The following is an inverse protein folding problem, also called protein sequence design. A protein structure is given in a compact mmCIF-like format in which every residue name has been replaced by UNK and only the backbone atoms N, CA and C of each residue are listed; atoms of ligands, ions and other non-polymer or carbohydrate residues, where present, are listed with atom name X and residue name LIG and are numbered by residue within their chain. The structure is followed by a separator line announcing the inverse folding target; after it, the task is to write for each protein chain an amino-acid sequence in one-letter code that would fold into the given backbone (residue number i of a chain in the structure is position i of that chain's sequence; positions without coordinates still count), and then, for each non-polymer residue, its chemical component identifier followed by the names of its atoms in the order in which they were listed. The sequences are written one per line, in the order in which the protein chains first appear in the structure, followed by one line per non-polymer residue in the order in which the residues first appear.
data_IF_449650218809
#
_entry.id   IF_449650218809
#
_cell.length_a   1.000
_cell.length_b   1.000
_cell.length_c   1.000
_cell.angle_alpha   90.00
_cell.angle_beta   90.00
_cell.angle_gamma   90.00
#
_symmetry.space_group_name_H-M   'P 1'
#
loop_
_entity.id
_entity.type
_entity.pdbx_description
1 polymer ?
#
# COMPACT_ATOMS: atom_id res chain seq x y z
N UNK A 1 -4.84 6.04 -23.01
CA UNK A 1 -5.12 4.59 -21.99
C UNK A 1 -3.82 3.55 -22.33
N UNK A 2 -3.41 3.28 -24.13
CA UNK A 2 -3.35 2.27 -24.63
C UNK A 2 -2.03 2.51 -24.35
N UNK A 3 -1.41 3.52 -24.28
CA UNK A 3 0.64 3.38 -23.38
C UNK A 3 0.39 3.10 -22.36
N UNK A 4 -0.11 3.09 -21.43
CA UNK A 4 -0.42 3.19 -19.67
C UNK A 4 -0.69 1.59 -19.53
N UNK A 5 -1.28 0.91 -20.77
CA UNK A 5 -1.08 -0.50 -20.60
C UNK A 5 0.09 -0.95 -20.88
N UNK A 6 1.00 -0.40 -22.06
CA UNK A 6 2.16 -0.96 -22.68
C UNK A 6 3.30 -0.50 -21.81
N UNK A 7 3.20 0.61 -21.04
CA UNK A 7 3.88 0.64 -19.64
C UNK A 7 3.93 -0.91 -18.35
N UNK A 8 2.70 -0.92 -18.22
CA UNK A 8 2.34 -1.43 -17.17
C UNK A 8 2.69 -3.21 -17.61
N UNK A 9 2.71 -3.42 -18.42
CA UNK A 9 3.13 -4.58 -19.17
C UNK A 9 4.59 -4.70 -19.23
N UNK A 10 5.56 -3.84 -19.58
CA UNK A 10 6.39 -3.76 -19.36
C UNK A 10 6.90 -3.78 -18.21
N UNK A 11 6.46 -3.42 -17.41
CA UNK A 11 6.91 -3.38 -15.87
C UNK A 11 7.13 -3.95 -15.37
N UNK A 12 5.85 -5.06 -15.62
CA UNK A 12 5.24 -6.77 -15.13
C UNK A 12 6.64 -7.53 -15.59
N UNK A 13 6.46 -7.37 -16.61
CA UNK A 13 7.61 -8.35 -18.07
C UNK A 13 8.60 -8.34 -16.97
N UNK A 14 9.45 -6.93 -16.62
CA UNK A 14 10.90 -6.62 -15.94
C UNK A 14 10.60 -7.55 -14.57
N UNK A 15 9.76 -7.02 -13.80
CA UNK A 15 9.87 -7.77 -12.69
C UNK A 15 9.44 -9.50 -12.71
N UNK A 16 8.84 -10.11 -13.63
CA UNK A 16 9.03 -11.06 -13.87
C UNK A 16 10.42 -11.71 -14.09
N UNK A 17 10.61 -11.48 -15.00
CA UNK A 17 12.01 -11.47 -15.84
C UNK A 17 13.12 -11.90 -14.78
N UNK A 18 13.03 -10.90 -13.49
CA UNK A 18 14.13 -10.56 -12.61
C UNK A 18 13.88 -11.98 -11.53
N UNK A 19 12.68 -11.95 -11.28
CA UNK A 19 12.25 -12.92 -10.62
C UNK A 19 12.63 -14.66 -10.70
N UNK A 20 12.37 -14.55 -12.11
CA UNK A 20 12.79 -15.84 -12.42
C UNK A 20 14.16 -16.11 -12.69
N UNK A 21 14.99 -15.42 -12.34
CA UNK A 21 16.68 -15.49 -12.45
C UNK A 21 16.95 -15.60 -14.19
N UNK A 22 15.78 -15.35 -14.70
CA UNK A 22 16.01 -15.14 -16.09
C UNK A 22 17.19 -13.90 -17.02
N UNK A 23 17.12 -12.70 -16.62
CA UNK A 23 17.73 -11.26 -16.94
C UNK A 23 17.37 -10.30 -15.16
N UNK A 24 18.82 -10.77 -14.62
CA UNK A 24 19.17 -9.76 -13.51
C UNK A 24 19.64 -8.18 -14.06
N UNK A 25 19.69 -7.65 -15.37
CA UNK A 25 19.69 -6.71 -16.01
C UNK A 25 18.85 -5.89 -16.16
N UNK A 26 17.79 -6.02 -15.99
CA UNK A 26 16.56 -5.06 -15.85
C UNK A 26 16.60 -3.48 -15.16
N UNK A 27 17.29 -4.25 -13.49
CA UNK A 27 17.16 -3.26 -12.59
C UNK A 27 18.36 -3.23 -12.41
N UNK A 28 19.07 -2.01 -12.06
CA UNK A 28 20.49 -1.60 -11.88
C UNK A 28 21.43 -2.47 -10.21
N UNK A 29 21.85 -2.15 -9.48
CA UNK A 29 22.16 -2.60 -8.17
C UNK A 29 21.09 -2.40 -6.99
N UNK A 30 19.76 -3.16 -7.65
CA UNK A 30 18.66 -3.31 -6.89
C UNK A 30 17.80 -4.77 -7.61
N UNK A 31 18.87 -5.95 -6.94
CA UNK A 31 18.14 -7.05 -7.39
C UNK A 31 16.76 -7.06 -6.49
N UNK A 32 15.16 -6.50 -6.82
CA UNK A 32 14.12 -6.78 -6.27
C UNK A 32 14.40 -8.61 -5.36
N UNK A 33 14.79 -9.06 -4.34
CA UNK A 33 14.97 -10.60 -4.01
C UNK A 33 13.74 -10.65 -3.42
N UNK A 34 12.30 -9.98 -3.46
CA UNK A 34 11.04 -9.81 -2.72
C UNK A 34 9.82 -9.23 -3.95
N UNK A 35 9.48 -10.42 -4.49
CA UNK A 35 7.98 -9.89 -5.43
C UNK A 35 7.36 -9.00 -4.99
N UNK A 36 6.72 -8.94 -3.51
CA UNK A 36 5.79 -8.58 -3.03
C UNK A 36 6.21 -7.01 -2.94
N UNK A 37 7.26 -6.44 -3.03
CA UNK A 37 8.09 -5.00 -3.12
C UNK A 37 8.05 -4.86 -4.23
N UNK A 38 8.58 -5.20 -5.06
CA UNK A 38 7.73 -4.82 -6.63
C UNK A 38 6.65 -4.66 -6.94
N UNK A 39 5.67 -5.78 -6.31
CA UNK A 39 3.91 -5.66 -6.52
C UNK A 39 3.53 -4.00 -6.26
N UNK A 40 3.76 -3.51 -5.03
CA UNK A 40 3.42 -2.12 -3.74
C UNK A 40 4.26 -0.97 -4.86
N UNK A 41 5.39 -1.56 -5.21
CA UNK A 41 5.70 -0.40 -6.17
C UNK A 41 5.31 0.07 -7.52
N UNK A 42 4.98 -1.26 -8.19
CA UNK A 42 4.32 -1.25 -9.42
C UNK A 42 2.49 -0.27 -9.21
N UNK A 43 2.00 -1.03 -8.16
CA UNK A 43 0.78 -0.33 -7.70
C UNK A 43 0.55 0.88 -7.38
N UNK A 44 1.73 1.18 -6.71
CA UNK A 44 1.70 2.91 -6.54
C UNK A 44 2.33 3.14 -7.92
N UNK A 45 3.08 3.15 -8.74
CA UNK A 45 3.51 4.01 -9.76
C UNK A 45 2.18 3.76 -10.98
N UNK A 46 1.70 3.18 -11.23
CA UNK A 46 0.00 2.79 -11.92
C UNK A 46 -0.76 3.66 -11.31
N UNK A 47 -1.15 4.22 -9.96
CA UNK A 47 -2.19 5.17 -9.39
C UNK A 47 -1.61 6.43 -9.59
N UNK A 48 -0.22 6.66 -9.42
CA UNK A 48 0.64 7.68 -9.38
C UNK A 48 0.10 8.40 -10.79
N UNK A 49 0.44 7.33 -11.76
CA UNK A 49 0.02 7.87 -13.32
C UNK A 49 -1.24 8.23 -13.85
N UNK A 50 -2.09 7.74 -12.87
CA UNK A 50 -3.53 7.50 -13.45
C UNK A 50 -3.88 9.24 -12.87
N UNK A 51 -3.43 9.37 -11.37
CA UNK A 51 -3.79 10.22 -10.96
C UNK A 51 -3.26 11.55 -12.04
N UNK A 52 -1.56 11.46 -12.37
CA UNK A 52 -0.94 12.85 -12.73
C UNK A 52 -1.43 12.85 -13.84
N UNK A 53 -1.73 11.68 -14.56
CA UNK A 53 -2.06 11.85 -15.91
C UNK A 53 -3.63 12.43 -15.94
N UNK A 54 -4.47 12.63 -14.88
CA UNK A 54 -5.65 13.17 -14.90
C UNK A 54 -6.86 12.34 -15.48
N UNK A 55 -6.78 11.11 -15.52
CA UNK A 55 -7.79 10.24 -16.61
C UNK A 55 -8.86 10.30 -15.87
N UNK A 56 -9.78 10.36 -17.21
CA UNK A 56 -11.50 10.45 -16.89
C UNK A 56 -11.40 9.23 -16.52
N UNK A 57 -12.82 8.76 -15.76
CA UNK A 57 -13.43 7.25 -15.48
C UNK A 57 -13.60 6.27 -16.17
N UNK A 58 -14.31 6.86 -17.55
CA UNK A 58 -13.66 5.94 -18.66
C UNK A 58 -12.69 5.40 -18.89
N UNK A 59 -11.86 6.20 -18.95
CA UNK A 59 -10.15 5.84 -19.16
C UNK A 59 -9.97 5.08 -18.35
N UNK A 60 -10.05 5.12 -17.12
CA UNK A 60 -9.65 4.31 -16.57
C UNK A 60 -10.71 2.79 -16.43
N UNK A 61 -11.68 2.82 -16.61
CA UNK A 61 -12.37 1.60 -16.74
C UNK A 61 -11.37 1.07 -18.23
N UNK A 62 -11.28 1.49 -19.14
CA UNK A 62 -10.59 1.10 -20.28
C UNK A 62 -9.45 0.49 -19.66
N UNK A 63 -8.52 1.16 -18.84
CA UNK A 63 -7.42 0.75 -18.62
C UNK A 63 -7.64 -0.55 -17.93
N UNK A 64 -8.32 -1.17 -16.74
CA UNK A 64 -9.19 -2.03 -16.00
C UNK A 64 -8.86 -3.19 -16.80
N UNK A 65 -9.99 -2.49 -17.54
CA UNK A 65 -10.78 -3.78 -18.72
C UNK A 65 -9.55 -4.52 -19.74
N UNK A 66 -8.66 -3.50 -20.12
CA UNK A 66 -7.69 -3.54 -20.83
C UNK A 66 -6.51 -4.30 -20.32
N UNK A 67 -6.28 -4.20 -18.89
CA UNK A 67 -5.75 -5.12 -17.74
C UNK A 67 -5.97 -6.88 -18.18
N UNK A 68 -7.27 -6.59 -17.57
CA UNK A 68 -7.99 -7.92 -17.14
C UNK A 68 -8.39 -8.59 -18.77
N UNK A 69 -8.26 -8.11 -19.72
CA UNK A 69 -8.38 -8.66 -21.11
C UNK A 69 -7.33 -9.37 -21.80
N UNK A 70 -6.21 -8.41 -21.27
CA UNK A 70 -4.96 -8.59 -22.44
C UNK A 70 -3.82 -8.90 -21.72
N UNK A 71 -3.51 -8.76 -20.20
CA UNK A 71 -2.00 -8.65 -20.01
C UNK A 71 -2.24 -9.60 -18.92
N UNK A 72 -3.41 -9.60 -17.50
CA UNK A 72 -3.99 -10.25 -16.58
C UNK A 72 -4.15 -12.37 -17.32
N UNK A 73 -4.58 -12.71 -18.61
CA UNK A 73 -4.72 -13.94 -18.89
C UNK A 73 -2.93 -14.12 -19.59
N UNK A 74 -2.12 -13.36 -19.41
CA UNK A 74 -1.00 -14.43 -19.57
C UNK A 74 -0.13 -14.98 -18.02
N UNK A 75 -0.18 -16.41 -18.38
CA UNK A 75 0.47 -17.52 -17.45
C UNK A 75 1.46 -17.57 -16.81
N UNK A 76 2.22 -16.24 -17.40
CA UNK A 76 3.67 -16.07 -16.90
C UNK A 76 3.46 -15.02 -15.60
N UNK A 77 2.68 -14.47 -15.63
CA UNK A 77 2.40 -13.48 -14.54
C UNK A 77 1.40 -14.27 -13.36
N UNK A 78 1.19 -15.51 -13.48
CA UNK A 78 0.73 -15.81 -12.16
C UNK A 78 1.38 -16.26 -11.26
N UNK A 79 2.66 -16.39 -11.73
CA UNK A 79 4.22 -16.49 -10.70
C UNK A 79 4.14 -15.19 -9.90
N UNK A 80 3.61 -14.40 -10.51
CA UNK A 80 3.54 -13.24 -9.23
C UNK A 80 2.41 -12.66 -8.91
N UNK A 81 1.94 -13.72 -8.05
CA UNK A 81 0.54 -14.13 -7.14
C UNK A 81 0.05 -12.40 -6.46
N UNK A 82 0.98 -11.75 -6.01
CA UNK A 82 0.10 -10.39 -5.59
C UNK A 82 0.08 -9.47 -6.48
N UNK A 83 0.55 -9.59 -7.65
CA UNK A 83 0.67 -8.36 -8.68
C UNK A 83 -1.04 -8.34 -9.54
N UNK A 84 -2.35 -8.60 -8.44
CA UNK A 84 -3.31 -8.52 -9.02
C UNK A 84 -3.66 -6.73 -9.25
N UNK A 85 -4.82 -6.68 -9.80
CA UNK A 85 -5.14 -5.01 -10.26
C UNK A 85 -6.82 -5.14 -10.23
N UNK A 86 -7.33 -4.52 -9.00
CA UNK A 86 -8.51 -4.40 -8.88
C UNK A 86 -9.24 -3.28 -9.68
N UNK A 87 -10.61 -3.42 -10.14
CA UNK A 87 -11.26 -1.93 -10.89
C UNK A 87 -11.25 -1.03 -9.77
N UNK A 88 -11.05 0.01 -9.68
CA UNK A 88 -11.17 1.39 -8.85
C UNK A 88 -11.68 2.69 -9.64
N UNK A 89 -12.87 3.19 -8.91
CA UNK A 89 -12.71 5.00 -9.57
C UNK A 89 -11.74 5.66 -8.99
N UNK A 90 -11.80 6.48 -9.91
CA UNK A 90 -10.50 7.99 -9.66
C UNK A 90 -10.46 7.87 -8.32
N UNK A 91 -11.60 8.28 -7.51
CA UNK A 91 -11.74 8.78 -5.93
C UNK A 91 -10.90 7.60 -5.17
N UNK A 92 -11.10 6.11 -5.32
CA UNK A 92 -10.93 5.33 -4.85
C UNK A 92 -9.21 4.91 -5.25
N UNK A 93 -8.86 5.49 -6.25
CA UNK A 93 -7.40 5.06 -6.72
C UNK A 93 -6.68 6.87 -5.78
N UNK A 94 -7.14 7.82 -6.13
CA UNK A 94 -6.08 9.10 -4.98
C UNK A 94 -6.73 8.77 -4.07
N UNK A 95 -6.99 7.74 -3.23
CA UNK A 95 -6.83 7.36 -2.23
C UNK A 95 -5.95 6.35 -1.27
N UNK A 96 -6.25 4.80 -2.41
CA UNK A 96 -5.67 3.90 -2.40
C UNK A 96 -3.80 4.19 -2.68
N UNK A 97 -4.09 5.24 -3.24
CA UNK A 97 -2.19 5.80 -3.41
C UNK A 97 -1.33 6.45 -2.20
N UNK A 98 -2.24 7.12 -1.65
CA UNK A 98 -1.91 7.58 -0.16
C UNK A 98 -1.31 6.42 0.58
N UNK A 99 -2.38 4.90 0.47
CA UNK A 99 -1.51 4.31 1.69
C UNK A 99 -0.24 3.58 1.03
N UNK A 100 -0.21 3.64 -0.48
CA UNK A 100 0.97 3.02 -1.05
C UNK A 100 1.86 3.73 -0.52
N UNK A 101 2.09 5.11 -0.81
CA UNK A 101 2.87 6.01 -0.67
C UNK A 101 3.44 6.23 0.81
N UNK A 102 2.36 5.78 2.08
CA UNK A 102 2.56 5.82 3.55
C UNK A 102 3.59 5.08 3.38
N UNK A 103 3.46 3.61 2.59
CA UNK A 103 4.10 2.47 3.03
C UNK A 103 5.44 2.89 2.62
N UNK A 104 5.84 3.33 1.34
CA UNK A 104 7.24 4.01 0.75
C UNK A 104 7.78 4.97 1.54
N UNK A 105 7.06 5.92 2.07
CA UNK A 105 7.80 6.86 3.20
C UNK A 105 8.26 5.91 4.65
N UNK A 106 7.60 4.78 4.71
CA UNK A 106 7.85 4.66 5.98
C UNK A 106 8.81 3.07 5.68
N UNK A 107 9.11 3.17 4.85
CA UNK A 107 10.38 1.80 4.10
C UNK A 107 11.62 3.00 3.93
N UNK A 108 11.60 4.26 3.78
CA UNK A 108 12.61 5.18 3.43
C UNK A 108 13.56 4.92 4.49
N UNK A 109 14.50 5.10 4.08
CA UNK A 109 15.80 5.74 4.92
C UNK A 109 15.64 6.98 5.61
N UNK A 110 15.46 7.65 4.71
CA UNK A 110 15.04 9.45 4.97
C UNK A 110 14.79 9.48 6.70
N UNK A 111 15.98 9.76 6.99
CA UNK A 111 15.90 10.86 8.59
C UNK A 111 15.11 12.52 7.87
N UNK A 112 14.14 11.99 8.20
CA UNK A 112 12.58 13.29 7.87
C UNK A 112 13.54 14.40 9.48
N UNK A 113 14.27 15.73 9.17
CA UNK A 113 14.25 15.92 10.79
C UNK A 113 13.39 16.56 11.80
N UNK A 114 13.43 16.83 12.85
CA UNK A 114 12.32 17.13 13.70
C UNK A 114 12.02 19.03 13.07
N UNK A 115 13.37 19.51 12.78
CA UNK A 115 12.96 21.03 12.23
C UNK A 115 12.85 20.58 10.49
N UNK A 116 11.79 20.90 9.83
CA UNK A 116 11.50 20.04 8.60
C UNK A 116 12.03 21.73 7.79
N UNK A 117 12.60 21.63 6.35
CA UNK A 117 13.03 22.32 5.60
C UNK A 117 11.44 22.03 4.44
N UNK A 118 10.55 22.87 3.90
CA UNK A 118 9.98 23.03 2.86
C UNK A 118 9.33 21.85 2.33
N UNK A 119 10.61 21.04 2.18
CA UNK A 119 10.45 19.26 0.91
C UNK A 119 10.25 18.89 2.27
N UNK A 120 10.72 18.22 3.54
CA UNK A 120 10.70 17.49 4.25
C UNK A 120 9.50 17.51 5.35
N UNK A 121 8.70 18.87 5.15
CA UNK A 121 7.45 19.09 5.67
C UNK A 121 6.46 18.51 4.71
N UNK A 122 6.77 18.84 3.32
CA UNK A 122 5.57 17.82 2.31
C UNK A 122 5.71 16.70 2.88
N UNK A 123 6.52 16.00 3.12
CA UNK A 123 6.78 14.53 3.42
C UNK A 123 5.63 14.13 4.67
N UNK A 124 6.09 15.05 5.61
CA UNK A 124 4.93 14.67 6.81
C UNK A 124 3.61 14.91 6.36
N UNK A 125 3.47 15.46 5.62
CA UNK A 125 1.74 16.32 5.12
C UNK A 125 1.33 14.46 4.65
N UNK A 126 2.24 14.07 3.96
CA UNK A 126 2.11 13.23 2.86
C UNK A 126 1.44 11.52 3.51
N UNK A 127 2.43 11.68 4.64
CA UNK A 127 2.55 10.79 5.81
C UNK A 127 0.87 10.43 6.68
N UNK A 128 0.96 11.81 7.27
CA UNK A 128 -0.26 12.19 7.94
C UNK A 128 -1.86 12.12 7.16
N UNK A 129 -1.87 11.81 5.79
CA UNK A 129 -2.55 12.03 5.29
C UNK A 129 -2.85 10.49 4.52
N UNK A 130 -1.84 9.68 4.74
CA UNK A 130 -1.72 8.25 4.15
C UNK A 130 -1.91 7.66 5.52
N UNK A 131 -1.72 7.91 6.90
CA UNK A 131 -1.92 7.58 7.85
C UNK A 131 -3.27 7.19 8.32
N UNK A 132 -4.51 8.65 8.09
CA UNK A 132 -5.37 8.65 8.08
C UNK A 132 -6.02 8.29 7.45
N UNK A 133 -5.73 8.08 5.64
CA UNK A 133 -6.67 7.06 4.64
C UNK A 133 -6.42 5.52 4.51
N UNK A 134 -5.41 4.69 5.77
CA UNK A 134 -5.36 3.51 5.86
C UNK A 134 -5.99 3.48 7.47
N UNK A 135 -5.86 3.88 8.11
CA UNK A 135 -7.35 3.62 9.35
C UNK A 135 -8.47 3.47 9.04
N UNK A 136 -8.66 5.05 7.93
CA UNK A 136 -10.62 5.00 7.14
C UNK A 136 -10.48 3.69 6.40
N UNK A 137 -9.48 3.06 5.63
CA UNK A 137 -9.94 1.59 5.20
C UNK A 137 -9.95 0.54 5.77
N UNK A 138 -9.16 0.37 6.55
CA UNK A 138 -9.41 -0.67 7.85
C UNK A 138 -10.45 -0.22 8.88
N UNK A 139 -11.48 0.44 8.92
CA UNK A 139 -12.10 0.95 9.77
C UNK A 139 -13.53 0.44 8.16
N UNK A 140 -13.29 0.99 7.35
CA UNK A 140 -14.63 0.50 5.97
C UNK A 140 -14.66 -1.26 5.18
N UNK A 141 -13.78 -1.32 4.92
CA UNK A 141 -13.53 -2.94 4.99
C UNK A 141 -13.02 -3.86 5.60
N UNK A 142 -13.77 -3.56 6.93
CA UNK A 142 -13.83 -4.63 8.50
C UNK A 142 -14.83 -5.57 8.08
N UNK A 143 -15.78 -5.18 7.43
CA UNK A 143 -17.15 -5.80 6.85
C UNK A 143 -17.22 -7.02 5.38
N UNK A 144 -17.90 -8.28 5.75
CA UNK A 144 -17.58 -9.23 4.70
C UNK A 144 -18.29 -9.06 3.38
N UNK A 145 -19.01 -8.01 2.93
CA UNK A 145 -19.36 -7.67 1.82
C UNK A 145 -18.52 -6.74 0.77
N UNK A 146 -17.37 -6.94 1.31
CA UNK A 146 -16.40 -5.85 0.18
C UNK A 146 -14.94 -6.85 0.20
N UNK A 147 -15.26 -7.70 -0.97
CA UNK A 147 -14.18 -8.66 -1.47
C UNK A 147 -13.57 -8.04 -3.08
N UNK A 148 -14.34 -6.79 -3.33
CA UNK A 148 -13.96 -6.38 -4.66
C UNK A 148 -13.58 -4.78 -4.45
N UNK A 149 -13.03 -4.51 -5.72
CA UNK A 149 -12.61 -3.04 -5.68
C UNK A 149 -11.79 -2.34 -4.46
N UNK A 150 -12.01 -1.78 -4.00
CA UNK A 150 -11.57 -0.84 -3.09
C UNK A 150 -11.18 -1.52 -2.06
N UNK A 151 -11.72 -2.29 -1.26
CA UNK A 151 -11.55 -3.18 -0.70
C UNK A 151 -10.79 -4.45 -0.51
N UNK A 152 -10.57 -5.07 -1.74
CA UNK A 152 -10.23 -6.28 -2.48
C UNK A 152 -8.61 -5.87 -2.53
N UNK A 153 -8.22 -4.14 -3.03
CA UNK A 153 -7.28 -4.00 -3.67
C UNK A 153 -6.32 -3.44 -1.69
N UNK A 154 -7.00 -2.66 -0.85
CA UNK A 154 -6.30 -2.20 0.35
C UNK A 154 -6.20 -3.85 0.72
N UNK A 155 -6.98 -4.86 0.81
CA UNK A 155 -6.80 -6.58 1.42
C UNK A 155 -5.55 -6.84 0.86
N UNK A 156 -4.90 -7.09 -0.76
CA UNK A 156 -3.88 -7.41 -0.93
C UNK A 156 -2.87 -6.08 -0.34
N UNK A 157 -2.96 -4.88 -0.17
CA UNK A 157 -2.22 -4.24 0.56
C UNK A 157 -1.77 -4.85 1.57
N UNK A 158 -2.60 -5.33 2.77
CA UNK A 158 -2.45 -6.15 4.23
C UNK A 158 -2.06 -6.99 3.61
N UNK A 159 -2.18 -8.02 2.60
CA UNK A 159 -1.76 -9.63 2.81
C UNK A 159 -0.04 -9.15 2.54
N UNK A 160 0.59 -8.57 1.54
CA UNK A 160 1.67 -8.16 1.03
C UNK A 160 2.11 -7.36 2.31
N UNK A 161 2.09 -6.64 2.91
CA UNK A 161 2.59 -6.27 4.33
C UNK A 161 2.61 -7.15 5.30
N UNK A 162 1.85 -8.42 5.25
CA UNK A 162 1.76 -9.50 6.81
C UNK A 162 3.21 -10.41 5.73
N UNK A 163 3.08 -10.84 4.56
CA UNK A 163 3.74 -11.41 3.96
C UNK A 163 5.23 -11.34 4.16
N UNK A 164 5.52 -9.93 4.01
CA UNK A 164 6.86 -8.86 3.82
C UNK A 164 7.19 -8.97 5.14
N UNK A 165 7.88 -9.54 5.97
CA UNK A 165 8.48 -9.57 7.62
C UNK A 165 9.70 -8.85 7.49
N UNK A 166 10.22 -8.39 6.58
CA UNK A 166 11.90 -8.08 6.14
C UNK A 166 12.00 -6.52 5.83
N UNK A 167 10.11 -5.94 5.47
CA UNK A 167 10.93 -4.44 5.12
C UNK A 167 10.29 -3.55 6.38
N UNK A 168 10.47 -2.20 6.69
CA UNK A 168 10.72 -1.38 7.71
C UNK A 168 9.86 -0.55 7.75
N UNK A 169 8.34 -0.68 6.95
CA UNK A 169 7.62 -0.22 6.56
C UNK A 169 6.22 -0.28 7.61
N UNK A 170 4.83 -0.38 7.16
CA UNK A 170 3.72 -1.60 8.09
C UNK A 170 4.13 -2.55 8.27
N UNK A 171 4.14 -3.25 9.49
CA UNK A 171 4.17 -4.69 9.71
C UNK A 171 3.19 -5.07 10.12
N UNK A 172 2.61 -6.20 10.00
CA UNK A 172 1.26 -6.83 9.97
C UNK A 172 1.58 -8.25 10.77
N UNK A 173 1.07 -8.50 11.89
CA UNK A 173 1.30 -9.66 12.48
C UNK A 173 -0.41 -10.60 13.35
N UNK A 174 -0.57 -11.53 13.10
CA UNK A 174 -1.63 -12.35 13.46
C UNK A 174 -1.83 -12.45 15.20
N UNK A 175 -0.39 -12.02 15.82
CA UNK A 175 -0.60 -12.20 17.36
C UNK A 175 -0.63 -10.49 17.55
N UNK A 176 -1.62 -10.57 18.91
CA UNK A 176 -0.41 -9.03 19.65
C UNK A 176 0.69 -9.13 19.91
N UNK A 177 1.75 -8.16 20.13
CA UNK A 177 2.72 -8.26 20.64
C UNK A 177 2.87 -6.30 21.24
N UNK A 178 3.14 -6.80 22.87
CA UNK A 178 3.07 -5.70 23.27
C UNK A 178 4.44 -4.95 22.96
N UNK A 179 4.49 -3.57 22.85
CA UNK A 179 5.34 -2.71 23.07
C UNK A 179 6.24 -3.13 23.43
N UNK A 180 7.89 -3.65 22.96
CA UNK A 180 8.68 -3.89 23.32
C UNK A 180 10.01 -3.25 23.17
N UNK A 181 10.51 -2.50 24.56
CA UNK A 181 12.05 -1.82 23.80
C UNK A 181 12.70 -2.02 23.10
N UNK A 182 12.76 -3.31 22.60
CA UNK A 182 13.88 -4.28 21.99
C UNK A 182 13.34 -4.39 20.74
N UNK A 183 11.87 -4.37 19.97
CA UNK A 183 11.74 -4.56 19.00
C UNK A 183 11.64 -3.14 17.84
N UNK A 184 12.05 -1.91 18.36
CA UNK A 184 11.65 -0.72 17.80
C UNK A 184 10.79 -0.75 17.25
N UNK A 185 9.42 -1.69 17.51
CA UNK A 185 8.60 -1.30 16.50
C UNK A 185 7.16 -0.34 17.77
N UNK A 186 6.26 0.07 17.26
CA UNK A 186 5.13 0.75 18.17
C UNK A 186 3.64 -0.08 17.14
N UNK A 187 2.73 -0.04 18.28
CA UNK A 187 1.42 -0.82 17.33
C UNK A 187 0.62 0.45 17.18
N UNK A 188 -0.07 0.39 16.21
CA UNK A 188 -0.42 1.35 15.35
C UNK A 188 -2.37 1.14 15.95
N UNK A 189 -2.72 -0.06 15.24
CA UNK A 189 -3.87 -0.31 15.50
C UNK A 189 -4.26 -1.77 14.60
N UNK A 190 -5.26 -2.55 15.16
CA UNK A 190 -5.73 -3.95 14.87
C UNK A 190 -6.85 -3.53 13.26
N UNK A 191 -6.61 -4.35 12.47
CA UNK A 191 -7.39 -4.52 11.39
C UNK A 191 -7.96 -5.35 11.05
N UNK A 192 -9.54 -5.59 10.74
CA UNK A 192 -10.16 -6.87 10.45
C UNK A 192 -9.85 -6.95 8.97
N UNK A 193 -9.50 -8.64 9.26
CA UNK A 193 -9.40 -8.63 7.41
C UNK A 193 -9.70 -10.09 7.00
N UNK A 194 -11.36 -10.07 6.67
CA UNK A 194 -12.09 -10.98 6.40
C UNK A 194 -11.36 -11.82 5.31
N UNK A 195 -11.71 -13.38 4.85
CA UNK A 195 -12.07 -14.10 5.87
C UNK A 195 -11.24 -14.47 6.84
N UNK A 196 -9.78 -13.84 6.99
CA UNK A 196 -8.50 -14.20 7.64
C UNK A 196 -8.84 -13.53 9.24
N UNK A 197 -8.25 -13.87 10.15
CA UNK A 197 -7.97 -13.16 11.52
C UNK A 197 -8.02 -11.77 11.26
N UNK A 198 -7.83 -11.21 12.73
CA UNK A 198 -7.82 -9.60 12.68
C UNK A 198 -6.11 -9.58 12.88
N UNK A 199 -5.54 -9.07 11.97
CA UNK A 199 -4.30 -8.17 11.80
C UNK A 199 -4.05 -7.41 12.78
N UNK A 200 -2.88 -7.15 13.41
CA UNK A 200 -2.14 -6.33 14.43
C UNK A 200 -0.63 -5.52 13.54
N UNK A 201 -1.41 -4.30 13.37
CA UNK A 201 -0.48 -2.85 12.59
C UNK A 201 0.48 -2.31 13.11
N UNK A 202 2.24 -2.50 13.03
CA UNK A 202 2.81 -2.17 13.69
C UNK A 202 3.79 -1.15 12.69
N UNK A 203 4.28 -0.07 13.14
CA UNK A 203 5.24 0.46 12.71
C UNK A 203 6.84 0.77 13.09
N UNK A 204 7.54 1.00 12.69
CA UNK A 204 8.86 1.01 13.36
C UNK A 204 8.75 2.65 14.12
N UNK A 205 9.30 2.61 15.35
CA UNK A 205 9.62 3.32 16.53
C UNK A 205 11.00 4.37 15.44
N UNK A 206 10.38 5.82 15.40
CA UNK A 206 11.52 6.47 14.43
C UNK A 206 11.03 7.88 14.96
N UNK A 207 12.62 8.70 15.52
CA UNK A 207 12.56 10.26 16.37
C UNK A 207 11.77 11.02 15.30
N UNK A 208 11.56 10.91 13.97
CA UNK A 208 10.56 11.60 13.07
C UNK A 208 9.31 11.75 13.25
N UNK A 209 8.75 10.45 13.79
CA UNK A 209 7.53 10.06 14.00
C UNK A 209 6.72 11.27 15.21
N UNK A 210 6.25 12.37 15.13
CA UNK A 210 5.35 12.38 16.36
C UNK A 210 4.44 11.59 16.77
N UNK A 211 4.70 10.77 17.63
CA UNK A 211 3.94 9.64 18.37
C UNK A 211 2.67 10.25 19.01
N UNK A 212 2.86 11.56 19.83
CA UNK A 212 1.72 11.62 20.65
C UNK A 212 0.64 12.82 19.26
N UNK A 213 0.68 12.92 18.24
CA UNK A 213 -0.05 13.32 17.42
C UNK A 213 -0.63 12.01 16.68
N UNK A 214 0.10 11.19 16.52
CA UNK A 214 -0.52 9.58 15.82
C UNK A 214 -1.22 9.25 17.03
N UNK A 215 -0.67 8.97 18.08
CA UNK A 215 -2.24 8.80 19.01
C UNK A 215 -3.73 9.34 19.11
N UNK A 216 -3.30 11.04 18.90
CA UNK A 216 -4.63 11.80 18.67
C UNK A 216 -5.55 11.27 18.04
N UNK A 217 -4.84 10.84 16.68
CA UNK A 217 -5.50 10.42 15.50
C UNK A 217 -6.15 9.24 15.49
N UNK A 218 -5.54 8.83 16.08
CA UNK A 218 -6.13 6.59 16.61
C UNK A 218 -7.65 7.39 17.78
N UNK A 219 -7.16 7.72 18.36
CA UNK A 219 -8.04 8.08 19.98
C UNK A 219 -9.32 8.66 18.93
N UNK A 220 -9.12 10.12 18.27
CA UNK A 220 -10.27 11.22 17.88
C UNK A 220 -11.26 9.70 16.50
N UNK A 221 -10.88 8.71 15.94
CA UNK A 221 -11.17 8.17 15.24
C UNK A 221 -12.35 6.77 15.91
N UNK A 222 -11.46 6.37 17.11
CA UNK A 222 -12.30 5.64 17.86
C UNK A 222 -13.41 6.34 18.16
N UNK A 223 -13.44 7.25 18.95
CA UNK A 223 -14.44 8.43 19.58
C UNK A 223 -15.98 8.46 18.40
N UNK A 224 -15.11 8.95 17.07
CA UNK A 224 -16.29 8.43 15.89
C UNK A 224 -16.92 7.24 15.59
N UNK A 225 -16.50 6.20 15.73
CA UNK A 225 -17.04 4.81 15.73
C UNK A 225 -18.22 5.07 16.60
N UNK A 226 -18.01 5.38 18.17
CA UNK A 226 -18.77 5.64 18.80
C UNK A 226 -20.37 6.16 18.82
N UNK A 227 -20.38 7.52 18.21
CA UNK A 227 -21.35 8.35 18.16
C UNK A 227 -22.08 8.35 16.84
N UNK A 228 -21.35 7.09 15.96
CA UNK A 228 -22.32 6.71 14.62
C UNK A 228 -23.22 4.92 15.05
N UNK A 229 -22.98 4.70 16.43
CA UNK A 229 -23.49 3.39 16.70
C UNK A 229 -24.75 4.04 17.76
N UNK A 230 -24.87 5.28 18.67
CA UNK A 230 -26.05 5.65 18.91
C UNK A 230 -27.26 5.77 18.86
#
# INVERSE_FOLDING_TARGET
VNDLLGDLHSHLYKIYSTLSEDRSEYFDDFNPDDENICCMSLKYWLYDKIVTRDLEENEIKELFEGWKNHIHPNTKYHEIQHCEFHNLNKDEIKRIKKIYALNTILQSTMEISETCNENECKYKDYFEQGLIEFINSANKCSDDSMLEGYCAEFKDFLEICYKNNQNNGIKLFRDYFAPSVHNGMRYLLSVKNYPNPTLYAYINDNKWLNWERISDLLNAQKRTTIAATS
#
